data_IF_595675006573
#
_entry.id   IF_595675006573
#
_cell.length_a   1.000
_cell.length_b   1.000
_cell.length_c   1.000
_cell.angle_alpha   90.00
_cell.angle_beta   90.00
_cell.angle_gamma   90.00
#
_symmetry.space_group_name_H-M   'P 1'
#
loop_
_entity.id
_entity.type
_entity.pdbx_description
1 polymer ?
#
# COMPACT_ATOMS: atom_id res chain seq x y z
N UNK A 1 37.26 55.88 1.51
CA UNK A 1 38.12 54.31 0.75
C UNK A 1 36.80 53.03 0.99
N UNK A 2 35.83 53.00 0.46
CA UNK A 2 35.34 51.64 0.93
C UNK A 2 36.24 50.00 1.44
N UNK A 3 36.05 49.94 2.18
CA UNK A 3 36.87 48.66 2.90
C UNK A 3 36.83 47.36 1.97
N UNK A 4 38.00 47.16 1.03
CA UNK A 4 37.55 45.69 0.25
C UNK A 4 37.52 44.73 1.41
N UNK A 5 37.43 44.55 2.58
CA UNK A 5 37.41 43.61 3.83
C UNK A 5 35.66 43.44 3.71
N UNK A 6 34.95 44.42 4.29
CA UNK A 6 33.59 44.95 4.02
C UNK A 6 32.84 43.90 2.91
N UNK A 7 33.20 44.16 1.90
CA UNK A 7 33.06 43.51 0.46
C UNK A 7 33.05 42.44 0.43
N UNK A 8 33.95 41.68 0.61
CA UNK A 8 34.18 40.32 1.18
C UNK A 8 33.42 39.41 2.06
N UNK A 9 33.12 40.07 3.09
CA UNK A 9 32.55 39.61 4.20
C UNK A 9 31.00 39.51 3.73
N UNK A 10 30.55 40.58 3.15
CA UNK A 10 29.25 40.40 2.38
C UNK A 10 28.80 39.72 1.66
N UNK A 11 29.83 39.07 0.50
CA UNK A 11 29.62 38.52 -0.81
C UNK A 11 29.76 36.63 -0.14
N UNK A 12 30.41 36.46 1.24
CA UNK A 12 30.96 35.71 1.78
C UNK A 12 29.54 35.06 2.46
N UNK A 13 28.86 35.77 3.21
CA UNK A 13 27.47 36.11 3.35
C UNK A 13 26.59 35.64 3.23
N UNK A 14 26.41 36.25 1.68
CA UNK A 14 25.38 36.17 0.96
C UNK A 14 24.93 34.37 0.36
N UNK A 15 26.81 33.75 0.24
CA UNK A 15 26.98 32.29 -0.16
C UNK A 15 26.18 31.19 0.77
N UNK A 16 26.28 31.59 2.04
CA UNK A 16 25.83 30.81 2.74
C UNK A 16 24.04 30.08 3.06
N UNK A 17 23.38 30.49 2.06
CA UNK A 17 22.05 30.68 1.95
C UNK A 17 21.29 29.72 1.20
N UNK A 18 22.25 28.94 0.48
CA UNK A 18 21.72 27.78 -1.28
C UNK A 18 21.48 26.25 -0.33
N UNK A 19 21.74 26.05 1.33
CA UNK A 19 21.56 24.26 1.25
C UNK A 19 20.50 24.04 2.67
N UNK A 20 19.61 24.07 2.36
CA UNK A 20 18.56 23.14 2.99
C UNK A 20 17.35 23.13 2.14
N UNK A 21 17.60 21.87 0.98
CA UNK A 21 16.24 21.89 0.42
C UNK A 21 16.26 20.39 0.76
N UNK A 22 15.67 19.54 1.73
CA UNK A 22 15.45 18.19 2.22
C UNK A 22 14.46 17.85 1.07
N UNK A 23 14.83 17.79 -0.14
CA UNK A 23 13.84 16.75 -0.98
C UNK A 23 12.94 15.73 -0.23
N UNK A 24 11.90 16.22 0.39
CA UNK A 24 11.32 14.99 1.08
C UNK A 24 10.80 13.91 -0.36
N UNK A 25 11.15 13.43 -0.55
CA UNK A 25 11.05 12.87 -1.79
C UNK A 25 9.53 11.72 -0.78
N UNK A 26 8.30 12.06 -1.64
CA UNK A 26 6.83 11.84 -1.82
C UNK A 26 7.69 9.97 -2.37
N UNK A 27 7.54 8.94 -1.70
CA UNK A 27 7.82 7.55 -2.49
C UNK A 27 6.92 7.78 -4.07
N UNK A 28 7.29 7.25 -4.78
CA UNK A 28 6.49 7.23 -5.96
C UNK A 28 5.06 6.33 -5.47
N UNK A 29 4.06 7.28 -6.38
CA UNK A 29 2.97 6.85 -6.24
C UNK A 29 2.73 5.30 -6.96
N UNK A 30 3.19 4.38 -7.15
CA UNK A 30 3.14 2.97 -7.88
C UNK A 30 3.75 1.75 -7.64
N UNK A 31 4.21 1.50 -6.57
CA UNK A 31 3.89 0.13 -5.93
C UNK A 31 2.85 -0.90 -5.65
N UNK A 32 1.92 -0.89 -6.39
CA UNK A 32 0.58 -1.33 -6.10
C UNK A 32 0.73 -2.16 -5.04
N UNK A 33 0.38 -1.48 -3.91
CA UNK A 33 0.13 -2.40 -2.42
C UNK A 33 -1.16 -3.19 -2.52
N UNK A 34 -0.86 -4.33 -2.77
CA UNK A 34 -1.49 -5.83 -2.78
C UNK A 34 -1.65 -6.49 -1.28
N UNK A 35 -2.82 -7.04 -1.05
CA UNK A 35 -2.71 -7.96 0.15
C UNK A 35 -1.99 -9.17 -0.60
N UNK A 36 -1.98 -10.64 0.06
CA UNK A 36 -1.07 -11.92 -0.81
C UNK A 36 -2.03 -12.96 0.10
N UNK A 37 -2.55 -13.90 -0.58
CA UNK A 37 -3.04 -14.81 0.27
C UNK A 37 -1.64 -16.17 0.26
N UNK A 38 -2.41 -17.34 0.82
CA UNK A 38 -1.45 -18.05 0.88
C UNK A 38 -0.64 -19.16 -0.20
N UNK A 39 -1.40 -18.84 -0.92
CA UNK A 39 -0.99 -19.16 -2.69
C UNK A 39 -0.17 -18.17 -3.32
N UNK A 40 0.00 -16.95 -2.87
CA UNK A 40 0.85 -16.17 -3.30
C UNK A 40 -0.28 -15.01 -4.28
N UNK A 41 -1.36 -15.55 -4.56
CA UNK A 41 -2.38 -14.64 -5.17
C UNK A 41 -2.36 -12.97 -4.56
N UNK A 42 -2.44 -11.93 -5.17
CA UNK A 42 -2.30 -10.91 -5.07
C UNK A 42 -3.84 -10.33 -5.41
N UNK A 43 -4.19 -9.03 -4.41
CA UNK A 43 -5.65 -8.61 -3.97
C UNK A 43 -5.71 -7.25 -4.02
N UNK A 44 -5.86 -6.10 -5.02
CA UNK A 44 -6.18 -5.25 -4.87
C UNK A 44 -6.92 -4.52 -3.70
N UNK A 45 -7.09 -3.00 -3.05
CA UNK A 45 -7.64 -2.66 -2.03
C UNK A 45 -8.72 -2.88 -1.94
N UNK A 46 -9.83 -3.41 -1.00
CA UNK A 46 -11.44 -3.71 -1.62
C UNK A 46 -11.42 -4.65 -2.20
N UNK A 47 -10.64 -5.57 -2.62
CA UNK A 47 -11.36 -6.73 -2.93
C UNK A 47 -10.86 -7.66 -1.77
N UNK A 48 -12.29 -8.65 -1.76
CA UNK A 48 -12.49 -10.16 -0.83
C UNK A 48 -11.83 -11.18 -1.56
N UNK A 49 -10.68 -12.26 -0.48
CA UNK A 49 -11.01 -13.22 -0.52
C UNK A 49 -11.12 -14.07 0.48
N UNK A 50 -11.39 -15.35 0.35
CA UNK A 50 -11.46 -16.76 1.27
C UNK A 50 -9.74 -16.58 1.93
N UNK A 51 -9.56 -16.36 3.16
CA UNK A 51 -8.59 -16.35 3.40
C UNK A 51 -8.39 -17.85 4.62
N UNK A 52 -7.37 -18.47 4.76
CA UNK A 52 -7.62 -20.09 5.32
C UNK A 52 -5.77 -19.95 6.01
N UNK A 53 -5.95 -19.56 7.88
CA UNK A 53 -4.76 -19.60 8.14
C UNK A 53 -5.08 -21.07 9.33
N UNK A 54 -4.14 -21.84 9.42
CA UNK A 54 -3.99 -23.08 10.71
C UNK A 54 -5.34 -23.89 10.66
N UNK A 55 -5.97 -24.51 8.72
CA UNK A 55 -7.12 -24.54 8.50
C UNK A 55 -8.86 -23.59 9.45
N UNK A 56 -8.55 -22.87 9.67
CA UNK A 56 -9.93 -22.18 10.03
C UNK A 56 -9.90 -20.67 8.40
N UNK A 57 -10.65 -20.97 8.04
CA UNK A 57 -11.56 -20.22 6.91
C UNK A 57 -12.21 -18.94 7.19
N UNK A 58 -11.88 -17.73 7.09
CA UNK A 58 -13.00 -16.33 6.92
C UNK A 58 -12.80 -15.57 5.81
N UNK A 59 -14.07 -15.38 5.65
CA UNK A 59 -14.24 -13.92 4.53
C UNK A 59 -13.24 -12.90 4.97
N UNK A 60 -12.16 -11.78 4.35
CA UNK A 60 -11.24 -11.20 4.49
C UNK A 60 -11.63 -9.66 3.30
N UNK A 61 -11.58 -8.96 3.14
CA UNK A 61 -11.14 -7.73 2.94
C UNK A 61 -9.55 -7.19 2.53
N UNK A 62 -9.21 -6.84 1.23
CA UNK A 62 -7.83 -6.20 1.60
C UNK A 62 -8.36 -4.74 1.92
N UNK A 63 -7.30 -4.17 3.09
CA UNK A 63 -7.72 -2.67 2.87
C UNK A 63 -6.32 -1.94 3.81
N UNK A 64 -6.41 -0.92 3.65
CA UNK A 64 -4.92 0.17 4.06
C UNK A 64 -5.14 0.43 5.79
N UNK A 65 -4.20 -0.18 6.17
CA UNK A 65 -4.41 0.20 7.69
C UNK A 65 -3.36 1.20 8.22
N UNK A 66 -2.95 2.11 8.85
CA UNK A 66 -1.52 2.85 8.91
C UNK A 66 -0.26 2.63 7.96
N UNK A 67 -0.92 2.59 6.37
CA UNK A 67 -0.04 2.87 5.45
C UNK A 67 0.00 1.60 4.66
N UNK A 68 0.07 0.16 5.37
CA UNK A 68 0.11 -1.03 5.82
C UNK A 68 -1.33 -1.64 4.83
N UNK A 69 -1.02 -2.67 3.83
CA UNK A 69 -1.98 -3.39 3.19
C UNK A 69 -2.18 -4.59 4.19
N UNK A 70 -3.79 -4.66 4.68
CA UNK A 70 -4.15 -5.97 5.89
C UNK A 70 -4.97 -6.47 5.34
N UNK A 71 -5.45 -7.73 5.94
CA UNK A 71 -6.67 -8.53 5.97
C UNK A 71 -7.43 -7.82 7.17
N UNK A 72 -8.68 -7.51 6.56
CA UNK A 72 -9.61 -7.36 7.37
C UNK A 72 -10.81 -8.64 7.66
N UNK A 73 -11.00 -8.75 8.28
CA UNK A 73 -12.18 -10.20 8.44
C UNK A 73 -12.98 -9.24 8.45
N UNK A 74 -13.91 -9.93 7.70
CA UNK A 74 -15.39 -9.26 7.08
C UNK A 74 -16.29 -10.01 8.35
N UNK A 75 -16.59 -11.33 7.87
CA UNK A 75 -17.09 -12.89 8.36
C UNK A 75 -16.58 -13.84 8.80
N UNK A 76 -17.48 -14.75 9.24
CA UNK A 76 -16.47 -16.14 9.49
C UNK A 76 -16.97 -16.79 8.62
N UNK A 77 -16.30 -18.02 8.06
CA UNK A 77 -16.08 -18.83 6.96
C UNK A 77 -16.64 -18.49 6.14
N UNK A 78 -16.40 -19.28 4.52
CA UNK A 78 -16.32 -18.27 3.08
C UNK A 78 -17.69 -19.01 2.21
N UNK A 79 -18.00 -17.49 1.21
CA UNK A 79 -19.45 -18.29 0.77
C UNK A 79 -19.00 -19.75 -0.09
N UNK A 80 -20.14 -20.84 0.09
CA UNK A 80 -19.93 -22.06 -0.94
C UNK A 80 -20.82 -21.47 -2.00
N UNK A 81 -20.79 -22.23 -3.39
CA UNK A 81 -21.88 -22.46 -4.24
C UNK A 81 -22.80 -23.17 -3.79
N UNK A 82 -24.20 -23.72 -4.16
CA UNK A 82 -24.69 -25.23 -4.18
C UNK A 82 -24.79 -25.40 -5.59
N UNK A 83 -24.80 -26.20 -6.16
CA UNK A 83 -24.94 -26.45 -7.48
C UNK A 83 -26.57 -27.52 -7.01
N UNK A 84 -27.75 -27.08 -7.77
CA UNK A 84 -28.56 -27.81 -7.81
C UNK A 84 -28.76 -29.14 -9.53
N UNK A 85 -27.85 -29.95 -10.10
CA UNK A 85 -27.57 -30.78 -10.78
C UNK A 85 -29.50 -31.13 -10.60
N UNK A 86 -30.21 -30.60 -11.82
CA UNK A 86 -31.36 -31.11 -12.05
C UNK A 86 -31.01 -31.80 -13.12
N UNK A 87 -31.10 -33.12 -12.97
CA UNK A 87 -30.86 -34.23 -13.37
C UNK A 87 -32.15 -33.87 -14.79
N UNK A 88 -31.25 -33.71 -15.91
CA UNK A 88 -32.22 -33.84 -17.55
C UNK A 88 -31.26 -35.30 -17.68
N UNK A 89 -32.58 -36.19 -17.44
CA UNK A 89 -33.06 -36.81 -17.62
C UNK A 89 -32.51 -37.05 -18.96
N UNK A 90 -31.77 -37.68 -19.90
CA UNK A 90 -31.79 -37.70 -21.38
C UNK A 90 -31.70 -39.31 -21.20
N UNK A 91 -32.62 -40.16 -21.13
CA UNK A 91 -33.01 -41.44 -21.87
C UNK A 91 -34.07 -41.72 -21.73
#
# INVERSE_FOLDING_TARGET
MKSPIALRVLALSLAAVAMVAESVAASPPDRRCTCRNRDGAKYELGQVACIRVDGIAYLARCEMNLNVTTWKKVRDGCPTAHLTTTGAAID
#
